data_IF_729552789915
#
_entry.id   IF_729552789915
#
_cell.length_a   1.000
_cell.length_b   1.000
_cell.length_c   1.000
_cell.angle_alpha   90.00
_cell.angle_beta   90.00
_cell.angle_gamma   90.00
#
_symmetry.space_group_name_H-M   'P 1'
#
loop_
_entity.id
_entity.type
_entity.pdbx_description
1 polymer ?
#
# COMPACT_ATOMS: atom_id res chain seq x y z
N UNK A 1 7.60 46.32 -48.38
CA UNK A 1 6.33 47.19 -48.34
C UNK A 1 5.10 45.93 -47.90
N UNK A 2 4.59 46.33 -47.07
CA UNK A 2 3.35 45.60 -46.43
C UNK A 2 2.16 46.11 -47.84
N UNK A 3 0.95 45.71 -47.71
CA UNK A 3 0.07 45.70 -46.37
C UNK A 3 -1.09 44.97 -45.99
N UNK A 4 -1.20 44.44 -44.36
CA UNK A 4 -2.82 44.14 -44.35
C UNK A 4 -3.81 43.50 -45.23
N UNK A 5 -4.93 42.60 -44.50
CA UNK A 5 -6.20 42.90 -44.39
C UNK A 5 -7.38 41.86 -45.00
N UNK A 6 -8.28 41.11 -44.00
CA UNK A 6 -9.26 40.72 -44.10
C UNK A 6 -10.09 39.92 -45.29
N UNK A 7 -11.25 39.16 -45.15
CA UNK A 7 -11.97 38.83 -44.19
C UNK A 7 -13.04 37.54 -44.73
N UNK A 8 -13.91 37.16 -43.52
CA UNK A 8 -15.15 36.48 -43.85
C UNK A 8 -15.38 35.54 -44.88
N UNK A 9 -15.78 34.77 -44.25
CA UNK A 9 -17.34 33.25 -44.32
C UNK A 9 -17.50 33.02 -45.73
N UNK A 10 -17.77 31.66 -45.73
CA UNK A 10 -19.13 30.88 -46.41
C UNK A 10 -19.48 29.69 -45.07
N UNK A 11 -20.55 29.61 -44.67
CA UNK A 11 -21.54 28.77 -44.15
C UNK A 11 -21.50 27.67 -45.06
N UNK A 12 -21.25 26.57 -45.40
CA UNK A 12 -22.97 25.58 -45.92
C UNK A 12 -23.10 24.49 -44.76
N UNK A 13 -23.73 23.84 -44.75
CA UNK A 13 -24.29 22.71 -44.29
C UNK A 13 -24.40 21.50 -44.68
N UNK A 14 -24.62 20.27 -43.65
CA UNK A 14 -25.07 18.77 -44.42
C UNK A 14 -24.88 17.81 -43.06
N UNK A 15 -26.17 17.59 -42.99
CA UNK A 15 -27.32 16.59 -43.05
C UNK A 15 -26.14 15.09 -41.99
N UNK A 16 -27.36 15.18 -41.34
CA UNK A 16 -27.49 13.75 -40.89
C UNK A 16 -26.41 12.24 -40.86
N UNK A 17 -25.76 12.36 -40.13
CA UNK A 17 -25.50 10.52 -39.98
C UNK A 17 -26.01 9.88 -38.74
N UNK A 18 -27.03 9.08 -38.64
CA UNK A 18 -27.23 8.17 -37.81
C UNK A 18 -26.39 7.22 -37.40
N UNK A 19 -24.83 7.49 -36.47
CA UNK A 19 -23.90 6.57 -36.19
C UNK A 19 -25.24 6.11 -34.91
N UNK A 20 -25.36 4.34 -34.83
CA UNK A 20 -25.78 3.97 -34.05
C UNK A 20 -24.79 3.50 -33.10
N UNK A 21 -25.02 4.31 -31.57
CA UNK A 21 -23.34 4.17 -30.87
C UNK A 21 -23.40 2.56 -30.71
N UNK A 22 -22.73 1.89 -30.87
CA UNK A 22 -22.18 0.24 -30.41
C UNK A 22 -22.38 0.33 -28.77
N UNK A 23 -23.41 -0.05 -28.13
CA UNK A 23 -23.59 -0.09 -26.54
C UNK A 23 -21.90 -0.94 -26.16
N UNK A 24 -20.83 -0.34 -26.20
CA UNK A 24 -19.55 -0.93 -24.94
C UNK A 24 -20.53 -0.68 -23.66
N UNK A 25 -20.98 -2.02 -23.38
CA UNK A 25 -21.37 -2.45 -22.24
C UNK A 25 -20.17 -3.04 -21.89
N UNK A 26 -19.22 -1.50 -21.13
CA UNK A 26 -17.76 -2.41 -20.98
C UNK A 26 -18.47 -2.81 -19.18
N UNK A 27 -17.57 -3.87 -19.21
CA UNK A 27 -18.35 -4.47 -17.92
C UNK A 27 -17.10 -3.86 -16.96
N UNK A 28 -17.41 -2.92 -15.99
CA UNK A 28 -16.74 -2.45 -14.89
C UNK A 28 -16.34 -3.12 -14.28
N UNK A 29 -14.95 -3.85 -14.41
CA UNK A 29 -13.98 -4.77 -13.49
C UNK A 29 -13.53 -3.60 -12.37
N UNK A 30 -14.51 -3.73 -11.24
CA UNK A 30 -14.49 -3.05 -10.13
C UNK A 30 -12.31 -3.16 -9.96
N UNK A 31 -11.67 -2.54 -10.00
CA UNK A 31 -10.29 -2.25 -9.26
C UNK A 31 -10.61 -3.06 -8.14
N UNK A 32 -9.42 -4.00 -7.40
CA UNK A 32 -9.15 -4.46 -6.07
C UNK A 32 -8.72 -3.31 -5.10
N UNK A 33 -9.58 -3.45 -4.54
CA UNK A 33 -10.03 -2.19 -3.41
C UNK A 33 -8.60 -2.93 -2.40
N UNK A 34 -7.86 -1.46 -1.70
CA UNK A 34 -6.78 -1.79 -1.20
C UNK A 34 -7.66 -1.07 0.52
N UNK A 35 -7.36 -1.85 1.41
CA UNK A 35 -7.68 -1.52 3.18
C UNK A 35 -6.59 -0.94 3.61
N UNK A 36 -5.97 0.55 3.50
CA UNK A 36 -4.98 0.84 4.35
C UNK A 36 -4.74 1.22 6.13
N UNK A 37 -4.36 1.00 7.00
CA UNK A 37 -4.69 2.14 8.26
C UNK A 37 -3.94 3.44 8.27
N UNK A 38 -4.84 3.68 9.24
CA UNK A 38 -4.84 5.40 9.58
C UNK A 38 -3.72 5.51 9.67
N UNK A 39 -3.35 6.97 9.55
CA UNK A 39 -1.79 6.93 10.10
C UNK A 39 -2.23 7.05 11.30
N UNK A 40 -1.14 6.98 12.30
CA UNK A 40 -1.28 7.12 14.49
C UNK A 40 -1.23 8.53 14.58
N UNK A 41 -2.22 8.68 15.50
CA UNK A 41 -2.68 9.88 15.51
C UNK A 41 -1.39 10.71 15.48
N UNK A 42 -0.83 10.35 16.90
CA UNK A 42 0.60 11.01 17.48
C UNK A 42 1.95 11.72 15.61
N UNK A 43 1.67 11.12 14.91
CA UNK A 43 2.37 10.94 13.73
C UNK A 43 1.89 12.19 13.04
N UNK A 44 0.20 12.10 12.81
CA UNK A 44 -0.64 13.48 12.36
C UNK A 44 -0.58 14.69 12.96
N UNK A 45 -0.47 14.39 14.79
CA UNK A 45 -0.66 15.39 15.99
C UNK A 45 1.18 16.54 15.15
N UNK A 46 2.01 15.33 15.66
CA UNK A 46 3.37 16.19 15.85
C UNK A 46 4.08 15.66 14.31
N UNK A 47 3.56 15.09 13.55
CA UNK A 47 4.79 15.03 12.25
C UNK A 47 5.28 13.37 12.78
N UNK A 48 6.23 13.19 11.49
CA UNK A 48 6.44 11.48 11.35
C UNK A 48 6.93 11.19 10.12
N UNK A 49 8.18 9.90 9.92
CA UNK A 49 8.80 9.74 9.09
C UNK A 49 8.08 8.15 8.66
N UNK A 50 6.74 7.53 7.80
CA UNK A 50 6.55 6.10 8.14
C UNK A 50 8.02 5.42 7.03
N UNK A 51 8.06 4.50 8.02
CA UNK A 51 9.59 4.00 7.66
C UNK A 51 9.58 2.53 7.19
N UNK A 52 7.99 1.72 7.44
CA UNK A 52 7.68 0.12 7.11
C UNK A 52 6.39 0.22 7.04
N UNK A 53 5.92 -0.36 5.42
CA UNK A 53 4.46 -0.99 5.37
C UNK A 53 4.39 -2.15 5.25
N UNK A 54 3.83 -2.67 5.78
CA UNK A 54 3.80 -4.19 5.49
C UNK A 54 1.60 -4.53 5.43
N UNK A 55 1.24 -5.68 4.11
CA UNK A 55 0.33 -5.57 3.19
C UNK A 55 0.08 -6.91 2.90
N UNK A 56 -1.10 -7.52 2.90
CA UNK A 56 -1.42 -9.16 2.16
C UNK A 56 -1.77 -8.60 1.43
N UNK A 57 -1.09 -9.13 0.36
CA UNK A 57 -1.24 -9.39 -1.22
C UNK A 57 -1.43 -10.81 -1.78
N UNK A 58 -2.75 -11.42 -2.11
CA UNK A 58 -2.67 -12.61 -2.78
C UNK A 58 -2.46 -14.10 -1.60
N UNK A 59 -2.22 -13.29 -0.78
CA UNK A 59 -1.75 -14.18 0.40
C UNK A 59 -0.60 -14.13 1.12
N UNK A 60 0.45 -14.02 0.44
CA UNK A 60 1.65 -13.13 0.77
C UNK A 60 1.87 -12.04 1.56
N UNK A 61 3.14 -11.54 1.94
CA UNK A 61 3.20 -10.25 2.78
C UNK A 61 3.61 -9.55 2.01
N UNK A 62 3.41 -8.63 1.20
CA UNK A 62 4.23 -7.33 0.26
C UNK A 62 4.52 -6.41 0.86
N UNK A 63 5.81 -6.12 1.04
CA UNK A 63 6.65 -4.81 2.65
C UNK A 63 7.31 -3.92 1.36
N UNK A 64 6.72 -2.57 1.46
CA UNK A 64 6.99 -1.47 1.42
C UNK A 64 8.71 -0.59 2.40
N UNK A 65 9.94 -0.93 2.22
CA UNK A 65 10.52 -0.61 3.04
C UNK A 65 11.70 1.41 2.92
N UNK A 66 11.77 1.83 4.08
CA UNK A 66 12.40 3.06 4.36
C UNK A 66 14.10 2.97 4.92
N UNK A 67 15.15 3.13 3.94
CA UNK A 67 16.36 2.55 4.62
C UNK A 67 16.46 4.23 6.00
N UNK A 68 16.37 3.75 7.18
CA UNK A 68 15.59 4.82 8.05
C UNK A 68 16.92 5.24 9.06
N UNK A 69 16.99 3.67 9.64
CA UNK A 69 18.59 3.16 10.21
C UNK A 69 19.72 3.55 9.66
N UNK A 70 20.80 3.85 10.34
CA UNK A 70 22.24 3.61 10.16
C UNK A 70 22.87 1.86 10.65
N UNK A 71 21.79 2.09 11.59
CA UNK A 71 22.38 0.78 12.77
C UNK A 71 21.59 -0.24 12.17
N UNK A 72 21.40 -1.66 12.02
CA UNK A 72 20.92 -2.77 12.00
C UNK A 72 20.38 -2.99 12.93
N UNK A 73 20.62 -3.03 14.24
CA UNK A 73 20.38 -3.54 14.98
C UNK A 73 19.38 -2.59 15.70
N UNK A 74 18.70 -1.38 15.70
CA UNK A 74 17.87 -0.86 15.54
C UNK A 74 16.61 -0.91 14.94
N UNK A 75 16.62 -1.69 13.81
CA UNK A 75 15.47 -3.06 12.97
C UNK A 75 15.49 -4.21 14.13
N UNK A 76 15.94 -4.76 14.52
CA UNK A 76 15.80 -5.65 15.73
C UNK A 76 15.15 -5.39 16.36
N UNK A 77 15.53 -3.92 17.50
CA UNK A 77 14.36 -3.29 18.26
C UNK A 77 13.33 -3.26 17.85
N UNK A 78 12.76 -3.15 16.62
CA UNK A 78 11.24 -2.15 15.67
C UNK A 78 10.54 -3.28 15.54
N UNK A 79 11.22 -4.98 14.97
CA UNK A 79 10.54 -6.09 15.40
C UNK A 79 10.15 -6.76 16.48
N UNK A 80 10.78 -6.50 17.53
CA UNK A 80 10.76 -6.85 19.15
C UNK A 80 9.36 -6.09 19.79
N UNK A 81 9.53 -4.58 19.43
CA UNK A 81 8.27 -3.70 19.54
C UNK A 81 7.00 -4.19 18.60
N UNK A 82 7.29 -4.52 17.08
CA UNK A 82 5.74 -5.12 16.72
C UNK A 82 5.05 -6.33 17.01
N UNK A 83 6.37 -7.23 17.13
CA UNK A 83 5.88 -8.41 18.29
C UNK A 83 5.30 -8.34 19.61
N UNK A 84 5.87 -7.20 20.12
CA UNK A 84 4.97 -6.89 21.39
C UNK A 84 3.42 -6.56 21.25
N UNK A 85 3.25 -5.55 20.32
CA UNK A 85 2.18 -4.73 19.80
C UNK A 85 0.99 -6.13 19.01
N UNK A 86 1.30 -6.78 18.45
CA UNK A 86 1.19 -7.54 18.19
C UNK A 86 -0.16 -9.13 19.25
N UNK A 87 1.02 -9.38 20.61
CA UNK A 87 0.98 -10.39 21.43
C UNK A 87 -0.40 -9.11 22.64
N UNK A 88 -0.01 -8.05 22.22
CA UNK A 88 -1.39 -7.22 23.18
C UNK A 88 -2.58 -7.03 22.33
N UNK A 89 -2.65 -7.19 20.68
CA UNK A 89 -4.02 -7.33 20.10
C UNK A 89 -4.70 -8.67 20.53
N UNK A 90 -4.11 -10.01 20.24
CA UNK A 90 -4.11 -11.06 20.70
C UNK A 90 -4.60 -11.61 21.90
N UNK A 91 -4.02 -10.62 22.90
CA UNK A 91 -4.70 -10.78 24.43
C UNK A 91 -6.25 -10.28 24.48
N UNK A 92 -6.03 -9.08 24.32
CA UNK A 92 -7.61 -8.24 23.81
C UNK A 92 -8.88 -9.18 23.28
N UNK A 93 -8.26 -9.66 22.19
CA UNK A 93 -9.31 -10.12 20.78
C UNK A 93 -9.66 -11.67 20.93
N UNK A 94 -8.97 -12.38 21.76
CA UNK A 94 -8.93 -13.72 21.17
C UNK A 94 -9.04 -15.03 23.10
N UNK A 95 -8.47 -13.78 24.19
CA UNK A 95 -8.52 -14.32 25.47
C UNK A 95 -7.17 -15.10 26.10
N UNK A 96 -6.42 -14.76 24.92
CA UNK A 96 -4.85 -15.85 25.15
C UNK A 96 -3.90 -14.96 26.24
N UNK A 97 -3.32 -15.25 26.63
CA UNK A 97 -2.46 -14.12 27.68
C UNK A 97 -1.29 -13.67 26.89
N UNK A 98 -0.75 -12.29 27.10
CA UNK A 98 0.20 -11.86 26.05
C UNK A 98 1.49 -12.21 26.18
N UNK A 99 2.08 -12.74 27.21
CA UNK A 99 3.31 -13.63 27.47
C UNK A 99 2.99 -15.00 26.68
N UNK A 100 1.56 -15.90 26.49
CA UNK A 100 1.72 -16.68 25.46
C UNK A 100 1.32 -16.63 24.00
N UNK A 101 0.89 -15.35 23.39
CA UNK A 101 0.99 -15.30 22.37
C UNK A 101 2.43 -14.63 21.96
N UNK A 102 3.15 -13.50 22.64
CA UNK A 102 4.78 -13.43 22.65
C UNK A 102 5.36 -14.78 22.29
N UNK A 103 5.24 -15.82 23.27
CA UNK A 103 5.64 -16.97 23.07
C UNK A 103 5.44 -17.68 21.71
N UNK A 104 4.72 -17.29 21.18
CA UNK A 104 4.14 -18.38 20.28
C UNK A 104 4.38 -17.49 18.84
N UNK A 105 4.71 -16.31 19.06
CA UNK A 105 5.27 -15.27 18.02
C UNK A 105 6.89 -15.69 17.84
N UNK A 106 6.82 -15.65 19.24
CA UNK A 106 8.79 -15.78 19.25
C UNK A 106 9.11 -16.80 18.54
N UNK A 107 8.38 -18.08 18.88
CA UNK A 107 8.38 -19.67 18.39
C UNK A 107 8.59 -19.49 16.93
N UNK A 108 7.86 -18.89 15.87
CA UNK A 108 7.61 -18.55 14.72
C UNK A 108 8.65 -17.97 13.59
N UNK A 109 9.15 -16.73 14.65
CA UNK A 109 9.69 -16.02 14.17
C UNK A 109 11.55 -17.04 14.42
N UNK A 110 11.66 -17.65 15.17
CA UNK A 110 13.21 -18.45 14.95
C UNK A 110 12.57 -19.45 14.69
N UNK A 111 11.81 -20.29 14.15
CA UNK A 111 11.41 -21.37 13.38
C UNK A 111 11.45 -20.98 11.53
N UNK A 112 11.09 -19.97 11.31
CA UNK A 112 11.53 -18.74 9.60
C UNK A 112 13.24 -18.78 10.15
N UNK A 113 14.09 -18.41 11.03
CA UNK A 113 15.10 -17.58 11.01
C UNK A 113 16.29 -18.87 10.62
N UNK A 114 15.29 -20.09 11.07
CA UNK A 114 16.30 -21.44 11.38
C UNK A 114 16.15 -22.22 9.77
N UNK A 115 15.05 -21.75 8.83
CA UNK A 115 14.54 -22.56 8.31
C UNK A 115 13.67 -22.03 7.23
N UNK A 116 14.17 -20.82 6.25
CA UNK A 116 13.50 -19.88 5.80
C UNK A 116 12.28 -20.18 4.51
N UNK A 117 10.97 -20.12 4.68
CA UNK A 117 10.13 -20.60 4.11
C UNK A 117 9.81 -19.72 2.62
N UNK A 118 9.64 -18.45 2.66
CA UNK A 118 9.95 -17.34 1.82
C UNK A 118 11.21 -16.59 1.73
N UNK A 119 12.07 -16.48 0.79
CA UNK A 119 12.87 -15.72 0.39
C UNK A 119 12.80 -14.38 0.08
N UNK A 120 11.18 -13.87 -0.23
CA UNK A 120 10.82 -12.43 -0.39
C UNK A 120 11.41 -11.92 -1.66
N UNK A 121 10.74 -10.73 -2.15
CA UNK A 121 11.26 -9.78 -2.81
C UNK A 121 11.17 -8.69 -2.21
N UNK A 122 12.34 -7.90 -2.23
CA UNK A 122 12.38 -6.76 -1.06
C UNK A 122 12.46 -5.45 -2.14
N UNK A 123 11.75 -4.34 -2.64
CA UNK A 123 12.23 -3.24 -3.51
C UNK A 123 12.37 -2.23 -2.53
N UNK A 124 13.21 -1.38 -1.94
CA UNK A 124 14.16 0.04 -1.48
C UNK A 124 13.13 0.79 -2.45
N UNK A 125 12.66 1.45 -1.85
CA UNK A 125 11.95 3.04 -2.31
C UNK A 125 12.20 4.16 -1.38
N UNK A 126 13.29 4.57 -2.52
CA UNK A 126 14.31 5.65 -2.90
C UNK A 126 12.91 7.02 -2.82
#
# INVERSE_FOLDING_TARGET
MPPISRSSRFQTSARWCRRRKPSCIGEVVSQPKFEELAVPPDAVERGGVEILRASIVEGAVSVGLRRSFDDPFTWGILLVDLARHASRIYALETGMSEDEALAAIRQGMEAELNRPTDLGSTRAVN
#
